data_IF_804893454539
#
_entry.id   IF_804893454539
#
_cell.length_a   1.000
_cell.length_b   1.000
_cell.length_c   1.000
_cell.angle_alpha   90.00
_cell.angle_beta   90.00
_cell.angle_gamma   90.00
#
_symmetry.space_group_name_H-M   'P 1'
#
loop_
_entity.id
_entity.type
_entity.pdbx_description
1 polymer ?
#
# COMPACT_ATOMS: atom_id res chain seq x y z
N UNK A 1 1.11 0.17 3.66
CA UNK A 1 1.04 -1.36 3.27
C UNK A 1 -0.69 -2.16 2.86
N UNK A 2 0.06 -3.05 1.81
CA UNK A 2 -1.35 -3.50 1.52
C UNK A 2 -1.60 -5.04 1.75
N UNK A 3 -2.31 -5.38 2.82
CA UNK A 3 -2.66 -6.77 3.42
C UNK A 3 -3.70 -7.25 2.10
N UNK A 4 -3.24 -8.92 1.95
CA UNK A 4 -4.33 -9.42 1.57
C UNK A 4 -5.37 -10.82 1.40
N UNK A 5 -6.49 -10.72 1.90
CA UNK A 5 -6.97 -12.08 2.45
C UNK A 5 -8.03 -12.60 1.55
N UNK A 6 -7.86 -13.99 1.83
CA UNK A 6 -8.63 -14.84 0.93
C UNK A 6 -10.25 -14.55 1.61
N UNK A 7 -10.99 -14.45 0.11
CA UNK A 7 -12.20 -14.37 0.54
C UNK A 7 -13.05 -15.47 1.35
N UNK A 8 -12.77 -15.12 2.66
CA UNK A 8 -13.87 -15.77 3.32
C UNK A 8 -15.39 -16.17 3.14
N UNK A 9 -15.54 -17.54 2.77
CA UNK A 9 -17.05 -18.13 2.88
C UNK A 9 -17.58 -18.14 3.43
N UNK A 10 -17.37 -17.84 5.16
CA UNK A 10 -18.25 -18.08 6.42
C UNK A 10 -18.34 -16.94 7.20
N UNK A 11 -18.55 -15.62 7.22
CA UNK A 11 -18.50 -14.45 8.23
C UNK A 11 -18.11 -14.69 9.31
N UNK A 12 -18.40 -15.99 10.25
CA UNK A 12 -18.43 -16.48 11.70
C UNK A 12 -17.11 -16.90 11.86
N UNK A 13 -16.41 -16.99 10.94
CA UNK A 13 -14.85 -18.24 11.14
C UNK A 13 -13.67 -16.76 11.39
N UNK A 14 -12.68 -17.27 12.00
CA UNK A 14 -11.87 -16.72 12.98
C UNK A 14 -10.90 -15.80 11.55
N UNK A 15 -10.51 -14.91 11.27
CA UNK A 15 -9.84 -14.49 10.04
C UNK A 15 -8.53 -14.92 9.97
N UNK A 16 -8.52 -15.76 8.76
CA UNK A 16 -7.03 -16.63 8.34
C UNK A 16 -6.38 -15.53 8.28
N UNK A 17 -4.74 -15.86 8.20
CA UNK A 17 -3.50 -14.73 8.44
C UNK A 17 -3.54 -14.54 6.91
N UNK A 18 -2.93 -13.35 6.36
CA UNK A 18 -3.52 -12.81 5.25
C UNK A 18 -2.03 -13.35 4.27
N UNK A 19 -2.63 -13.68 3.11
CA UNK A 19 -1.67 -14.52 2.54
C UNK A 19 -0.60 -13.83 1.56
N UNK A 20 -1.01 -12.35 1.56
CA UNK A 20 0.04 -11.92 0.69
C UNK A 20 0.37 -10.72 1.58
N UNK A 21 1.28 -9.96 1.47
CA UNK A 21 1.65 -8.90 2.29
C UNK A 21 2.76 -7.90 0.89
N UNK A 22 1.65 -6.85 0.68
CA UNK A 22 2.86 -5.97 -0.16
C UNK A 22 2.97 -4.58 0.59
N UNK A 23 4.80 -4.00 0.75
CA UNK A 23 5.42 -3.28 1.11
C UNK A 23 4.73 -2.27 0.22
N UNK A 24 4.26 -1.59 0.37
CA UNK A 24 3.98 0.06 -0.57
C UNK A 24 4.77 0.83 -0.49
N UNK A 25 6.17 0.84 -0.90
CA UNK A 25 7.15 1.41 -1.00
C UNK A 25 8.06 1.61 -2.00
N UNK A 26 8.17 2.28 -3.03
CA UNK A 26 8.95 2.53 -4.49
C UNK A 26 8.55 1.84 -5.29
N UNK A 27 7.05 1.83 -5.66
CA UNK A 27 6.25 1.54 -6.52
C UNK A 27 5.82 2.51 -7.15
N UNK A 28 4.93 2.28 -8.26
CA UNK A 28 3.94 2.91 -8.91
C UNK A 28 2.93 1.79 -9.47
N UNK A 29 2.01 2.82 -9.85
CA UNK A 29 0.69 2.06 -9.87
C UNK A 29 0.13 2.63 -11.51
N UNK A 30 -0.31 1.83 -12.31
CA UNK A 30 -0.69 2.02 -13.87
C UNK A 30 -2.36 1.09 -14.06
N UNK A 31 -2.90 1.87 -14.40
CA UNK A 31 -3.91 1.14 -15.02
C UNK A 31 -3.41 0.19 -16.38
N UNK A 32 -4.33 -1.03 -16.48
CA UNK A 32 -4.06 -2.01 -16.96
C UNK A 32 -5.06 -1.43 -18.88
N UNK A 33 -4.56 -2.09 -20.06
CA UNK A 33 -5.10 -2.00 -21.05
C UNK A 33 -5.69 -3.56 -21.28
N UNK A 34 -7.56 -3.23 -20.56
CA UNK A 34 -8.38 -4.51 -20.19
C UNK A 34 -8.39 -5.11 -21.59
N UNK A 35 -8.65 -4.87 -22.84
CA UNK A 35 -8.48 -5.81 -24.16
C UNK A 35 -7.52 -6.56 -23.98
N UNK A 36 -6.23 -6.50 -23.05
CA UNK A 36 -4.78 -7.30 -23.15
C UNK A 36 -4.96 -8.06 -21.94
N UNK A 37 -5.68 -7.59 -20.57
CA UNK A 37 -5.69 -8.61 -19.74
C UNK A 37 -6.90 -9.21 -19.88
N UNK A 38 -7.76 -9.05 -20.64
CA UNK A 38 -9.27 -9.83 -20.56
C UNK A 38 -10.04 -9.86 -19.70
N UNK A 39 -9.74 -8.11 -18.36
CA UNK A 39 -11.07 -8.02 -17.30
C UNK A 39 -10.77 -6.62 -17.25
N UNK A 40 -12.01 -6.60 -16.47
CA UNK A 40 -12.49 -4.48 -16.78
C UNK A 40 -12.12 -4.25 -15.12
N UNK A 41 -11.77 -2.52 -15.37
CA UNK A 41 -10.84 -2.14 -14.31
C UNK A 41 -10.19 -2.79 -13.39
N UNK A 42 -8.84 -2.91 -14.06
CA UNK A 42 -7.55 -3.44 -13.94
C UNK A 42 -6.51 -2.37 -13.71
N UNK A 43 -5.49 -2.41 -12.61
CA UNK A 43 -4.41 -1.87 -12.42
C UNK A 43 -3.40 -3.02 -11.50
N UNK A 44 -2.36 -2.41 -12.09
CA UNK A 44 -0.49 -2.72 -11.96
C UNK A 44 -0.41 -2.39 -10.70
N UNK A 45 0.39 -2.68 -9.62
CA UNK A 45 1.38 -2.19 -8.52
C UNK A 45 2.83 -3.05 -9.19
N UNK A 46 3.38 -2.03 -9.70
CA UNK A 46 5.16 -2.36 -10.06
C UNK A 46 5.86 -1.62 -9.22
N UNK A 47 7.28 -2.74 -8.94
CA UNK A 47 7.83 -2.63 -7.55
C UNK A 47 9.50 -2.14 -8.45
N UNK A 48 9.78 -0.81 -8.22
CA UNK A 48 11.11 -0.62 -8.88
C UNK A 48 12.43 -1.25 -8.68
N UNK A 49 12.57 -1.49 -7.10
CA UNK A 49 13.87 -2.42 -6.47
C UNK A 49 13.76 -3.52 -6.83
N UNK A 50 12.82 -4.25 -7.24
CA UNK A 50 12.41 -5.90 -6.98
C UNK A 50 11.83 -6.40 -8.87
N UNK A 51 11.66 -4.75 -9.57
CA UNK A 51 10.90 -5.63 -11.00
C UNK A 51 9.09 -6.42 -10.75
N UNK A 52 9.22 -6.63 -9.87
CA UNK A 52 7.74 -7.21 -9.46
C UNK A 52 6.54 -6.05 -9.78
N UNK A 53 5.45 -7.08 -10.51
CA UNK A 53 4.45 -6.29 -10.73
C UNK A 53 3.30 -7.57 -10.03
N UNK A 54 2.20 -7.12 -9.34
CA UNK A 54 0.80 -7.50 -9.29
C UNK A 54 -0.17 -6.72 -9.45
N UNK A 55 -0.84 -7.81 -10.38
CA UNK A 55 -2.46 -7.32 -11.38
C UNK A 55 -3.32 -7.70 -9.98
N UNK A 56 -4.01 -6.33 -10.16
CA UNK A 56 -5.48 -6.31 -9.34
C UNK A 56 -6.86 -6.50 -10.15
N UNK A 57 -8.20 -7.03 -10.12
CA UNK A 57 -9.21 -5.94 -10.51
C UNK A 57 -10.16 -5.72 -10.06
N UNK A 58 -10.24 -4.44 -9.75
CA UNK A 58 -11.30 -3.91 -9.07
C UNK A 58 -12.68 -4.07 -8.96
N UNK A 59 -14.10 -4.56 -8.25
CA UNK A 59 -15.17 -5.00 -8.08
C UNK A 59 -16.06 -3.80 -9.41
N UNK A 60 -15.57 -2.78 -9.74
CA UNK A 60 -16.15 -1.66 -10.32
C UNK A 60 -15.27 -0.04 -10.45
N UNK A 61 -15.61 0.95 -11.56
CA UNK A 61 -15.13 1.67 -11.84
C UNK A 61 -15.03 2.76 -10.68
N UNK A 62 -15.50 2.65 -9.63
CA UNK A 62 -15.63 3.57 -9.06
C UNK A 62 -14.28 2.99 -7.86
N UNK A 63 -14.63 1.95 -7.29
CA UNK A 63 -13.89 0.98 -6.50
C UNK A 63 -11.77 1.23 -7.41
N UNK A 64 -12.15 1.02 -8.42
CA UNK A 64 -11.25 1.27 -9.13
C UNK A 64 -10.07 2.73 -8.62
N UNK A 65 -10.97 3.25 -8.94
CA UNK A 65 -10.51 5.20 -8.65
C UNK A 65 -10.43 5.24 -7.50
N UNK A 66 -11.17 4.53 -6.48
CA UNK A 66 -10.72 4.76 -4.97
C UNK A 66 -9.30 3.83 -4.99
N UNK A 67 -8.98 2.30 -5.15
CA UNK A 67 -8.07 2.17 -5.93
C UNK A 67 -6.48 2.88 -5.86
N UNK A 68 -6.32 3.27 -6.90
CA UNK A 68 -5.35 3.98 -7.63
C UNK A 68 -5.06 5.43 -6.51
N UNK A 69 -6.39 6.10 -6.32
CA UNK A 69 -5.77 7.09 -5.18
C UNK A 69 -5.39 6.78 -3.75
N UNK A 70 -5.68 5.70 -3.21
CA UNK A 70 -5.21 5.43 -1.99
C UNK A 70 -4.22 4.70 -2.05
N UNK A 71 -3.70 3.99 -2.82
CA UNK A 71 -2.10 3.44 -2.94
C UNK A 71 -1.40 4.20 -3.72
N UNK A 72 -1.24 5.60 -4.40
CA UNK A 72 -0.84 7.28 -4.68
C UNK A 72 -0.58 7.59 -3.35
N UNK A 73 -1.60 7.84 -2.54
CA UNK A 73 -1.16 8.94 -1.75
C UNK A 73 -0.74 8.19 -0.44
N UNK A 74 -0.90 7.22 -0.19
CA UNK A 74 -0.44 6.09 1.12
C UNK A 74 1.18 6.38 1.53
N UNK A 75 2.12 6.17 0.26
CA UNK A 75 3.30 6.34 0.78
C UNK A 75 4.04 8.07 0.95
N UNK A 76 2.43 8.92 0.46
CA UNK A 76 3.25 10.41 0.97
C UNK A 76 3.19 10.45 2.71
N UNK A 77 2.14 9.59 3.05
CA UNK A 77 1.38 9.77 4.18
C UNK A 77 2.27 9.09 5.05
N UNK A 78 3.22 7.92 4.54
CA UNK A 78 4.19 7.56 5.62
C UNK A 78 5.22 8.39 5.35
N UNK A 79 5.90 8.93 4.89
CA UNK A 79 7.00 9.98 4.57
C UNK A 79 7.08 10.99 5.29
N UNK A 80 5.37 11.39 5.21
CA UNK A 80 4.97 12.67 6.84
C UNK A 80 5.66 12.09 8.07
N UNK A 81 4.78 11.06 8.01
CA UNK A 81 4.33 10.22 9.51
C UNK A 81 6.18 10.12 10.11
N UNK A 82 6.93 9.42 9.12
CA UNK A 82 8.39 9.02 9.10
C UNK A 82 9.17 10.34 9.73
N UNK A 83 8.82 11.62 8.86
CA UNK A 83 9.93 13.16 8.71
C UNK A 83 8.94 13.06 10.53
N UNK A 84 7.96 12.85 11.06
CA UNK A 84 7.11 13.46 12.37
C UNK A 84 8.23 12.47 13.18
N UNK A 85 8.07 11.39 13.48
CA UNK A 85 8.66 10.79 14.52
C UNK A 85 10.81 11.11 14.12
N UNK A 86 10.88 10.70 13.23
CA UNK A 86 12.70 11.63 13.15
C UNK A 86 12.34 12.72 14.05
N UNK A 87 12.19 13.86 13.59
CA UNK A 87 12.19 15.07 14.56
C UNK A 87 12.27 15.61 15.93
N UNK A 88 10.92 14.46 16.40
CA UNK A 88 10.48 13.73 17.92
C UNK A 88 12.20 13.44 18.29
N UNK A 89 12.48 12.26 18.07
CA UNK A 89 13.93 11.41 18.01
C UNK A 89 15.00 12.97 18.35
N UNK A 90 14.64 13.59 17.83
CA UNK A 90 16.16 14.65 17.64
C UNK A 90 16.00 15.72 18.56
N UNK A 91 14.54 16.45 18.79
CA UNK A 91 14.22 16.55 20.02
C UNK A 91 14.55 15.87 21.23
N UNK A 92 14.44 14.77 21.40
CA UNK A 92 14.73 14.13 22.71
C UNK A 92 15.72 13.80 22.86
N UNK A 93 16.78 13.85 21.55
CA UNK A 93 18.48 13.69 21.82
C UNK A 93 19.02 14.67 22.79
N UNK A 94 18.71 15.77 21.78
CA UNK A 94 18.85 17.44 22.26
C UNK A 94 18.69 17.69 23.31
N UNK A 95 17.69 17.28 24.49
CA UNK A 95 16.68 17.90 25.71
C UNK A 95 18.07 16.36 26.50
N UNK A 96 18.09 15.26 26.06
CA UNK A 96 19.02 14.30 27.12
C UNK A 96 20.47 15.26 26.98
N UNK A 97 21.02 15.73 25.79
CA UNK A 97 22.47 16.17 25.96
C UNK A 97 22.54 17.52 27.03
N UNK A 98 21.55 18.30 26.83
CA UNK A 98 21.33 19.60 27.31
C UNK A 98 20.99 19.73 29.38
N UNK A 99 21.32 18.34 29.40
CA UNK A 99 20.91 17.98 30.75
C UNK A 99 21.92 17.58 31.33
N UNK A 100 23.41 17.63 31.28
CA UNK A 100 24.60 16.99 31.32
C UNK A 100 25.28 18.40 31.95
#
# INVERSE_FOLDING_TARGET
>A
MLLVYNKQEDESSPSDPPFLLLIIEDCFIELCDENRIGKDFTFVINFKSTGRSFYFAADNFKSLGQWVSLLTITPIDYIKLSKQSFLEQIEQTQKKEGKE
#
